data_IF_336626618102
#
_entry.id   IF_336626618102
#
_cell.length_a   1.000
_cell.length_b   1.000
_cell.length_c   1.000
_cell.angle_alpha   90.00
_cell.angle_beta   90.00
_cell.angle_gamma   90.00
#
_symmetry.space_group_name_H-M   'P 1'
#
loop_
_entity.id
_entity.type
_entity.pdbx_description
1 polymer ?
#
# COMPACT_ATOMS: atom_id res chain seq x y z
N UNK A 1 -11.61 35.00 63.57
CA UNK A 1 -11.09 34.16 62.92
C UNK A 1 -9.55 33.93 63.92
N UNK A 2 -9.51 32.77 64.51
CA UNK A 2 -8.63 32.26 65.09
C UNK A 2 -6.80 31.70 64.43
N UNK A 3 -7.77 30.83 63.20
CA UNK A 3 -6.76 30.53 61.98
C UNK A 3 -7.25 30.60 60.79
N UNK A 4 -6.17 30.79 59.85
CA UNK A 4 -6.40 31.03 58.14
C UNK A 4 -5.97 29.53 57.76
N UNK A 5 -6.66 28.60 56.88
CA UNK A 5 -6.14 27.59 56.30
C UNK A 5 -5.98 28.01 54.50
N UNK A 6 -4.82 27.35 53.64
CA UNK A 6 -4.79 27.71 52.68
C UNK A 6 -3.50 27.01 52.11
N UNK A 7 -3.21 26.79 50.84
CA UNK A 7 -2.03 26.37 50.30
C UNK A 7 -1.05 27.16 50.68
N UNK A 8 0.26 26.52 50.95
CA UNK A 8 1.72 27.69 51.46
C UNK A 8 2.03 28.81 50.20
N UNK A 9 1.76 28.37 49.04
CA UNK A 9 2.08 29.26 47.52
C UNK A 9 1.63 30.30 47.96
N UNK A 10 2.68 31.37 47.36
CA UNK A 10 2.54 33.56 47.81
C UNK A 10 1.36 33.52 46.85
N UNK A 11 0.45 34.31 47.30
CA UNK A 11 -0.65 35.00 46.81
C UNK A 11 -0.36 36.81 46.36
N UNK A 12 -0.08 36.63 44.81
CA UNK A 12 0.88 38.26 44.60
C UNK A 12 -1.10 38.46 44.27
N UNK A 13 -0.84 40.05 44.59
CA UNK A 13 -2.34 40.77 43.99
C UNK A 13 -1.41 41.93 43.59
N UNK A 14 -2.29 42.90 42.71
CA UNK A 14 -1.72 44.14 42.69
C UNK A 14 -1.27 45.06 43.80
N UNK A 15 -1.17 44.81 44.33
CA UNK A 15 -0.46 45.69 45.97
C UNK A 15 0.19 44.85 46.79
N UNK A 16 0.42 43.96 46.61
CA UNK A 16 1.03 42.51 47.68
C UNK A 16 1.36 41.51 46.87
N UNK A 17 2.92 40.98 47.27
CA UNK A 17 3.29 39.98 46.96
C UNK A 17 2.95 38.97 47.60
N UNK A 18 2.59 38.80 48.48
CA UNK A 18 1.42 38.05 49.41
C UNK A 18 0.45 38.44 50.16
N UNK A 19 -1.08 38.33 49.54
CA UNK A 19 -1.93 38.85 50.83
C UNK A 19 -2.38 37.77 51.96
N UNK A 20 -1.51 36.82 52.30
CA UNK A 20 -1.12 36.13 53.71
C UNK A 20 0.17 36.41 54.48
N UNK A 21 0.72 37.37 54.05
CA UNK A 21 2.18 37.91 54.64
C UNK A 21 1.79 37.74 55.65
N UNK A 22 0.68 38.88 56.63
CA UNK A 22 0.68 39.34 57.96
C UNK A 22 -0.05 38.19 58.58
N UNK A 23 -0.96 37.85 58.01
CA UNK A 23 -1.20 35.97 58.88
C UNK A 23 0.12 35.08 59.10
N UNK A 24 0.70 35.04 58.00
CA UNK A 24 1.38 34.19 58.11
C UNK A 24 2.97 35.14 59.47
N UNK A 25 3.27 35.98 59.43
CA UNK A 25 3.86 36.51 60.01
C UNK A 25 3.37 36.42 61.93
N UNK A 26 2.26 36.39 62.18
CA UNK A 26 1.82 36.39 63.37
C UNK A 26 1.70 34.80 63.37
N UNK A 27 2.05 33.75 63.07
CA UNK A 27 1.68 32.56 63.25
C UNK A 27 0.89 31.63 63.66
N UNK A 28 -0.59 32.03 62.73
CA UNK A 28 -1.37 31.84 62.48
C UNK A 28 -2.86 31.49 61.31
N UNK A 29 -1.30 31.27 60.47
CA UNK A 29 -1.51 30.45 59.25
C UNK A 29 -1.16 28.83 59.04
N UNK A 30 -2.26 28.18 58.36
CA UNK A 30 -2.22 26.55 58.79
C UNK A 30 -1.91 26.24 56.96
N UNK A 31 -0.73 25.59 56.94
CA UNK A 31 -0.91 25.54 55.28
C UNK A 31 -1.64 24.17 55.06
N UNK A 32 -2.12 24.45 54.19
CA UNK A 32 -2.60 22.80 53.31
C UNK A 32 -2.15 22.06 51.82
N UNK A 33 -2.53 21.24 52.08
CA UNK A 33 -1.70 20.59 50.54
C UNK A 33 -3.06 20.82 49.45
N UNK A 34 -2.11 20.69 48.27
CA UNK A 34 -3.09 20.52 47.09
C UNK A 34 -3.39 19.34 46.97
N UNK A 35 -4.67 19.23 46.40
CA UNK A 35 -4.99 17.73 45.65
C UNK A 35 -4.92 17.66 43.97
N UNK A 36 -3.43 16.69 43.82
CA UNK A 36 -2.86 16.18 42.60
C UNK A 36 -4.25 16.14 41.27
N UNK A 37 -4.17 16.18 40.51
CA UNK A 37 -5.16 15.78 39.31
C UNK A 37 -6.77 16.17 39.44
N UNK A 38 -6.76 17.40 40.27
CA UNK A 38 -8.23 17.84 40.26
C UNK A 38 -8.31 19.39 40.29
N UNK A 39 -8.27 20.53 39.33
CA UNK A 39 -8.30 21.84 39.37
C UNK A 39 -9.48 21.91 38.65
N UNK A 40 -10.29 23.48 38.90
CA UNK A 40 -10.78 24.18 37.73
C UNK A 40 -10.12 24.58 36.31
N UNK A 41 -8.85 25.05 36.55
CA UNK A 41 -8.41 24.44 34.91
C UNK A 41 -8.49 23.05 34.35
N UNK A 42 -7.80 22.35 34.94
CA UNK A 42 -8.45 20.77 34.11
C UNK A 42 -9.67 20.67 33.88
N UNK A 43 -10.55 20.90 34.91
CA UNK A 43 -11.83 20.77 34.56
C UNK A 43 -12.60 21.25 33.30
N UNK A 44 -12.31 22.76 33.18
CA UNK A 44 -12.73 23.91 32.22
C UNK A 44 -12.01 22.87 30.69
N UNK A 45 -10.77 22.66 30.56
CA UNK A 45 -10.06 22.25 29.77
C UNK A 45 -10.42 20.58 29.26
N UNK A 46 -10.83 19.95 30.31
CA UNK A 46 -12.05 18.56 29.98
C UNK A 46 -13.60 19.22 29.18
N UNK A 47 -14.13 19.78 29.56
CA UNK A 47 -15.59 20.34 28.75
C UNK A 47 -15.36 20.71 27.49
N UNK A 48 -14.01 22.03 27.66
CA UNK A 48 -13.68 22.76 26.29
C UNK A 48 -13.47 21.21 25.53
N UNK A 49 -12.41 20.72 25.40
CA UNK A 49 -12.05 19.40 24.67
C UNK A 49 -13.66 18.81 24.37
N UNK A 50 -14.64 18.37 24.97
CA UNK A 50 -15.60 17.56 24.87
C UNK A 50 -16.90 18.42 23.88
N UNK A 51 -16.37 19.79 23.74
CA UNK A 51 -17.35 20.81 23.40
C UNK A 51 -17.55 20.42 22.29
N UNK A 52 -17.05 19.68 21.00
CA UNK A 52 -17.68 19.82 20.07
C UNK A 52 -18.28 18.06 19.89
N UNK A 53 -18.28 17.14 20.73
CA UNK A 53 -19.10 16.06 20.94
C UNK A 53 -20.24 16.32 21.32
N UNK A 54 -20.66 16.96 22.36
CA UNK A 54 -21.46 17.81 22.90
C UNK A 54 -22.57 18.52 22.15
N UNK A 55 -21.99 19.06 21.15
CA UNK A 55 -22.58 19.76 19.71
C UNK A 55 -23.01 19.09 18.92
N UNK A 56 -22.00 17.63 18.39
CA UNK A 56 -22.94 16.89 17.55
C UNK A 56 -24.29 16.06 18.06
N UNK A 57 -23.67 15.99 19.38
CA UNK A 57 -24.82 14.64 20.11
C UNK A 57 -26.07 15.67 19.85
N UNK A 58 -26.10 16.72 20.65
CA UNK A 58 -27.57 18.02 20.44
C UNK A 58 -28.36 18.05 19.35
N UNK A 59 -26.89 18.11 18.31
CA UNK A 59 -27.69 18.38 16.93
C UNK A 59 -28.55 17.27 16.20
N UNK A 60 -27.57 16.29 16.68
CA UNK A 60 -28.38 15.09 16.18
C UNK A 60 -29.82 13.92 16.96
N UNK A 61 -29.92 14.83 18.10
CA UNK A 61 -30.96 14.74 18.92
C UNK A 61 -32.32 16.18 18.30
N UNK A 62 -31.83 16.73 17.30
CA UNK A 62 -32.78 17.58 16.54
C UNK A 62 -33.11 19.48 17.32
N UNK A 63 -31.49 19.21 18.26
CA UNK A 63 -31.81 20.70 18.85
C UNK A 63 -31.26 21.75 17.90
N UNK A 64 -31.63 23.22 18.09
CA UNK A 64 -31.31 23.51 16.91
C UNK A 64 -30.00 24.65 17.05
N UNK A 65 -29.03 25.05 16.04
CA UNK A 65 -27.90 25.34 15.94
C UNK A 65 -28.02 26.94 16.96
N UNK A 66 -29.00 27.20 16.86
CA UNK A 66 -29.37 28.80 17.30
C UNK A 66 -29.50 28.39 18.87
N UNK A 67 -30.08 27.68 19.01
CA UNK A 67 -30.23 27.27 20.52
C UNK A 67 -28.76 26.92 21.16
N UNK A 68 -27.90 26.42 20.69
CA UNK A 68 -26.93 25.68 21.17
C UNK A 68 -25.27 27.07 20.77
N UNK A 69 -25.93 27.97 20.51
CA UNK A 69 -25.54 29.20 20.40
C UNK A 69 -24.19 29.25 19.60
N UNK A 70 -24.60 28.39 18.46
CA UNK A 70 -23.31 28.16 17.11
C UNK A 70 -23.58 28.79 15.81
N UNK A 71 -22.22 29.42 15.59
CA UNK A 71 -22.23 30.36 14.66
C UNK A 71 -22.40 29.24 13.19
N UNK A 72 -23.39 30.13 12.15
CA UNK A 72 -23.62 29.49 11.27
C UNK A 72 -22.12 28.31 10.36
N UNK A 73 -20.83 28.64 10.51
CA UNK A 73 -20.27 28.30 10.03
C UNK A 73 -19.34 27.17 10.64
N UNK A 74 -19.55 27.15 12.35
CA UNK A 74 -19.57 25.58 12.94
C UNK A 74 -20.63 24.61 12.72
N UNK A 75 -21.80 25.29 11.97
CA UNK A 75 -22.56 24.20 11.41
C UNK A 75 -22.56 23.48 10.52
N UNK A 76 -22.22 23.97 9.54
CA UNK A 76 -21.75 23.95 8.04
C UNK A 76 -20.08 23.16 8.27
N UNK A 77 -19.47 23.64 9.18
CA UNK A 77 -18.36 22.29 9.60
C UNK A 77 -18.66 20.95 10.17
N UNK A 78 -19.77 21.10 10.55
CA UNK A 78 -20.12 19.69 11.60
C UNK A 78 -20.50 19.18 10.51
N UNK A 79 -21.81 20.00 9.92
CA UNK A 79 -22.65 18.83 8.63
C UNK A 79 -21.59 18.63 8.00
N UNK A 80 -20.67 18.69 7.42
CA UNK A 80 -19.67 18.20 6.44
C UNK A 80 -18.51 17.09 6.99
N UNK A 81 -18.70 17.48 8.09
CA UNK A 81 -17.83 16.45 9.24
C UNK A 81 -18.74 14.78 9.07
N UNK A 82 -19.98 15.74 9.07
CA UNK A 82 -20.96 14.22 9.25
C UNK A 82 -20.46 13.43 7.78
N UNK A 83 -21.11 14.41 6.86
CA UNK A 83 -21.17 13.66 5.17
C UNK A 83 -20.03 12.77 4.75
N UNK A 84 -18.71 13.90 5.15
CA UNK A 84 -17.79 13.15 5.16
C UNK A 84 -17.03 11.76 6.22
N UNK A 85 -17.37 11.81 7.08
CA UNK A 85 -17.76 10.35 7.64
C UNK A 85 -18.89 9.61 7.55
N UNK A 86 -19.50 9.69 6.66
CA UNK A 86 -20.80 8.42 5.86
C UNK A 86 -19.98 8.23 4.95
N UNK A 87 -18.95 9.11 4.08
CA UNK A 87 -18.43 9.36 2.88
C UNK A 87 -17.22 7.54 2.87
N UNK A 88 -16.91 8.58 3.87
CA UNK A 88 -15.41 7.43 4.49
C UNK A 88 -15.82 5.77 4.82
N UNK A 89 -17.33 5.93 5.57
CA UNK A 89 -17.73 4.67 5.59
C UNK A 89 -18.33 3.50 4.71
N UNK A 90 -19.01 4.66 3.30
CA UNK A 90 -19.27 4.07 2.56
C UNK A 90 -18.40 3.52 1.55
N UNK A 91 -17.03 4.33 1.63
CA UNK A 91 -16.04 3.93 1.26
C UNK A 91 -15.53 2.37 1.37
N UNK A 92 -15.27 2.83 3.09
CA UNK A 92 -14.60 1.70 3.16
C UNK A 92 -15.19 0.31 3.42
N UNK A 93 -16.63 0.17 3.37
CA UNK A 93 -17.99 -0.95 3.18
C UNK A 93 -17.72 -0.85 1.72
N UNK A 94 -17.48 -0.45 1.37
CA UNK A 94 -17.45 -0.94 -0.57
C UNK A 94 -16.20 -1.07 -0.92
N UNK A 95 -15.08 -0.73 -0.65
CA UNK A 95 -13.60 -1.24 -0.89
C UNK A 95 -13.71 -2.51 -0.29
N UNK A 96 -13.71 -2.74 1.05
CA UNK A 96 -13.95 -3.58 1.85
C UNK A 96 -14.83 -5.37 1.02
N UNK A 97 -15.65 -4.66 0.56
CA UNK A 97 -16.47 -6.17 -0.47
C UNK A 97 -15.44 -6.37 -1.59
N UNK A 98 -15.19 -5.13 -2.60
CA UNK A 98 -14.73 -5.30 -3.50
C UNK A 98 -13.34 -5.91 -3.67
N UNK A 99 -12.63 -5.35 -2.66
CA UNK A 99 -11.34 -6.76 -2.54
C UNK A 99 -11.80 -7.98 -2.27
N UNK A 100 -12.48 -7.96 -1.53
CA UNK A 100 -12.84 -9.93 -1.34
C UNK A 100 -12.98 -10.57 -2.98
N UNK A 101 -14.15 -9.55 -3.45
CA UNK A 101 -14.65 -10.21 -4.66
C UNK A 101 -13.42 -10.00 -6.00
N UNK A 102 -12.61 -8.79 -6.07
CA UNK A 102 -11.54 -8.66 -6.66
C UNK A 102 -10.49 -9.52 -6.21
N UNK A 103 -10.18 -10.31 -5.01
CA UNK A 103 -8.96 -11.18 -5.03
C UNK A 103 -9.62 -12.76 -5.52
N UNK A 104 -11.06 -12.96 -5.34
CA UNK A 104 -11.45 -14.05 -5.76
C UNK A 104 -11.52 -14.28 -7.20
N UNK A 105 -11.70 -12.73 -8.23
CA UNK A 105 -11.73 -12.50 -9.62
C UNK A 105 -10.17 -12.63 -9.80
N UNK A 106 -9.15 -12.04 -9.33
CA UNK A 106 -7.73 -12.26 -9.54
C UNK A 106 -7.02 -13.61 -9.31
N UNK A 107 -7.75 -14.57 -8.63
CA UNK A 107 -7.27 -15.78 -8.11
C UNK A 107 -7.66 -16.72 -9.60
N UNK A 108 -9.28 -16.45 -9.66
CA UNK A 108 -9.57 -17.74 -10.96
C UNK A 108 -9.14 -16.71 -12.16
N UNK A 109 -8.63 -15.69 -12.45
CA UNK A 109 -7.73 -15.00 -13.82
C UNK A 109 -6.52 -15.74 -13.77
N UNK A 110 -6.30 -15.68 -12.92
CA UNK A 110 -4.86 -16.42 -12.37
C UNK A 110 -4.79 -17.92 -12.56
N UNK A 111 -5.54 -18.28 -12.64
CA UNK A 111 -6.09 -19.93 -12.48
C UNK A 111 -6.17 -20.19 -14.09
N UNK A 112 -6.54 -19.15 -14.80
CA UNK A 112 -6.98 -19.52 -15.82
C UNK A 112 -6.15 -19.40 -16.77
N UNK A 113 -5.30 -18.28 -16.23
CA UNK A 113 -3.71 -17.80 -16.93
C UNK A 113 -2.79 -19.19 -17.11
N UNK A 114 -2.92 -20.06 -15.72
CA UNK A 114 -2.14 -20.63 -15.37
C UNK A 114 -2.45 -22.07 -16.42
N UNK A 115 -3.93 -22.46 -17.18
CA UNK A 115 -4.42 -23.55 -17.72
C UNK A 115 -3.45 -23.30 -19.07
N UNK A 116 -4.16 -21.38 -19.68
CA UNK A 116 -3.68 -21.47 -20.58
C UNK A 116 -1.99 -21.38 -21.11
N UNK A 117 -1.04 -21.24 -19.90
CA UNK A 117 -0.15 -20.95 -20.26
C UNK A 117 0.58 -22.69 -20.27
N UNK A 118 -0.17 -23.71 -19.54
CA UNK A 118 0.16 -24.88 -19.71
C UNK A 118 -0.30 -25.30 -21.17
N UNK A 119 -1.44 -25.19 -21.39
CA UNK A 119 -2.09 -25.27 -22.79
C UNK A 119 -0.87 -24.79 -23.96
N UNK A 120 -0.02 -23.57 -23.64
CA UNK A 120 1.18 -23.45 -24.44
C UNK A 120 2.59 -23.52 -24.49
N UNK A 121 2.44 -24.63 -23.28
CA UNK A 121 3.42 -25.69 -22.96
C UNK A 121 3.26 -26.38 -23.71
N UNK A 122 2.05 -27.29 -23.25
CA UNK A 122 2.30 -28.75 -24.06
C UNK A 122 1.83 -28.75 -25.47
N UNK A 123 1.00 -27.80 -26.13
CA UNK A 123 1.10 -27.30 -27.96
C UNK A 123 2.91 -26.71 -27.76
N UNK A 124 3.40 -26.14 -27.39
CA UNK A 124 5.42 -25.44 -27.97
C UNK A 124 5.89 -26.52 -28.40
N UNK A 125 5.55 -27.77 -28.39
CA UNK A 125 6.10 -28.94 -29.47
C UNK A 125 5.29 -29.04 -30.65
N UNK A 126 3.90 -28.79 -30.30
CA UNK A 126 3.12 -28.86 -31.79
C UNK A 126 3.40 -27.27 -32.81
N UNK A 127 3.56 -26.18 -31.87
CA UNK A 127 3.84 -25.14 -32.69
C UNK A 127 4.91 -24.88 -33.18
N UNK A 128 6.69 -25.26 -32.48
CA UNK A 128 7.29 -25.48 -32.81
C UNK A 128 7.87 -26.89 -34.35
N UNK A 129 7.00 -27.90 -33.93
CA UNK A 129 6.90 -28.36 -35.41
C UNK A 129 6.17 -27.92 -36.80
N UNK A 130 4.93 -27.37 -36.37
CA UNK A 130 4.73 -26.61 -37.57
C UNK A 130 4.82 -25.80 -38.37
N UNK A 131 5.51 -25.08 -36.86
CA UNK A 131 6.36 -23.80 -37.40
C UNK A 131 7.68 -24.26 -38.28
N UNK A 132 7.97 -25.26 -37.61
CA UNK A 132 9.36 -26.08 -38.91
C UNK A 132 9.34 -26.48 -39.58
N UNK A 133 8.14 -27.20 -39.92
CA UNK A 133 7.37 -27.72 -41.10
C UNK A 133 7.39 -26.28 -41.97
N UNK A 134 6.89 -24.80 -41.82
CA UNK A 134 6.20 -23.95 -42.93
C UNK A 134 7.90 -23.48 -43.28
N UNK A 135 9.02 -23.35 -42.22
CA UNK A 135 9.88 -22.69 -43.06
C UNK A 135 11.05 -23.84 -43.33
N UNK A 136 11.10 -25.41 -42.89
CA UNK A 136 12.21 -26.64 -43.86
C UNK A 136 11.53 -26.52 -45.02
N UNK A 137 10.42 -26.71 -46.12
CA UNK A 137 9.93 -26.66 -47.12
C UNK A 137 10.63 -25.34 -47.69
N UNK A 138 10.48 -24.18 -47.62
CA UNK A 138 10.99 -23.16 -48.29
C UNK A 138 12.23 -22.75 -47.89
N UNK A 139 12.98 -23.12 -47.04
CA UNK A 139 14.33 -22.72 -46.70
C UNK A 139 15.42 -23.88 -47.83
N UNK A 140 14.74 -24.82 -48.09
CA UNK A 140 15.65 -25.76 -48.67
C UNK A 140 15.85 -25.54 -50.42
N UNK A 141 15.10 -24.33 -50.36
CA UNK A 141 14.68 -24.32 -51.86
C UNK A 141 15.76 -23.12 -52.58
N UNK A 142 15.51 -21.64 -51.35
CA UNK A 142 16.30 -20.89 -51.24
C UNK A 142 17.96 -20.88 -51.28
N UNK A 143 18.33 -21.86 -50.44
CA UNK A 143 20.00 -21.79 -50.43
C UNK A 143 20.63 -23.05 -51.50
N UNK A 144 19.46 -24.08 -52.14
CA UNK A 144 20.34 -24.69 -53.28
C UNK A 144 20.51 -24.23 -54.59
N UNK A 145 20.33 -22.77 -54.57
CA UNK A 145 20.13 -21.80 -56.20
C UNK A 145 21.86 -21.09 -56.00
N UNK A 146 21.96 -20.99 -54.56
CA UNK A 146 23.76 -19.74 -55.05
C UNK A 146 24.71 -20.15 -54.63
N UNK A 147 25.10 -21.55 -55.66
CA UNK A 147 26.69 -21.93 -55.81
C UNK A 147 26.97 -22.43 -57.24
N UNK A 148 26.41 -21.72 -58.37
CA UNK A 148 27.06 -22.27 -59.69
C UNK A 148 26.86 -20.53 -60.70
N UNK A 149 27.97 -20.51 -61.13
CA UNK A 149 28.00 -19.14 -61.66
C UNK A 149 28.66 -18.36 -61.12
N UNK A 150 29.87 -18.23 -60.24
CA UNK A 150 31.26 -17.59 -60.65
C UNK A 150 31.83 -18.46 -60.28
N UNK A 151 32.46 -19.48 -61.64
CA UNK A 151 33.89 -20.07 -62.17
C UNK A 151 33.49 -19.65 -63.44
N UNK A 152 33.88 -19.22 -64.48
CA UNK A 152 33.77 -19.73 -66.12
C UNK A 152 35.18 -18.04 -66.50
N UNK A 153 36.42 -18.37 -66.62
CA UNK A 153 37.26 -17.55 -66.69
C UNK A 153 38.94 -17.53 -66.33
N UNK A 154 39.28 -18.51 -67.62
CA UNK A 154 40.77 -18.52 -67.54
C UNK A 154 41.48 -19.26 -66.81
N UNK A 155 42.69 -20.15 -67.23
CA UNK A 155 43.67 -20.34 -66.84
C UNK A 155 44.43 -22.09 -66.47
N UNK A 156 44.30 -22.59 -67.57
CA UNK A 156 45.57 -23.73 -67.60
C UNK A 156 46.40 -24.04 -66.44
N UNK A 157 46.78 -25.49 -65.84
CA UNK A 157 47.76 -25.94 -65.51
C UNK A 157 47.64 -27.62 -64.71
N UNK A 158 47.71 -28.64 -65.42
CA UNK A 158 48.86 -29.71 -64.54
C UNK A 158 47.82 -30.25 -63.52
N UNK A 159 47.72 -31.83 -64.06
CA UNK A 159 47.90 -33.28 -63.93
C UNK A 159 47.62 -33.86 -62.96
N UNK A 160 47.02 -35.02 -62.71
CA UNK A 160 47.51 -36.29 -62.34
C UNK A 160 46.04 -36.34 -61.49
N UNK A 161 45.57 -37.88 -61.04
CA UNK A 161 45.34 -39.71 -61.17
C UNK A 161 45.32 -39.16 -58.91
N UNK A 162 44.61 -40.43 -59.22
CA UNK A 162 44.24 -41.49 -58.59
C UNK A 162 42.98 -41.64 -58.01
N UNK A 163 41.68 -42.29 -58.28
CA UNK A 163 41.78 -44.16 -58.14
C UNK A 163 42.04 -44.55 -56.66
N UNK A 164 41.15 -45.23 -56.07
CA UNK A 164 40.87 -46.54 -55.47
C UNK A 164 41.14 -46.56 -53.63
N UNK A 165 40.00 -46.65 -53.37
CA UNK A 165 40.05 -47.96 -52.61
C UNK A 165 41.04 -48.34 -50.95
N UNK A 166 39.85 -48.38 -49.79
CA UNK A 166 40.63 -49.00 -48.60
C UNK A 166 39.11 -49.08 -47.71
N UNK A 167 37.50 -50.02 -47.25
CA UNK A 167 38.15 -50.85 -46.59
C UNK A 167 39.03 -51.40 -44.89
N UNK A 168 38.77 -50.94 -44.19
CA UNK A 168 38.76 -51.82 -43.07
C UNK A 168 37.77 -51.56 -41.83
N UNK A 169 36.77 -52.31 -41.26
CA UNK A 169 36.62 -53.39 -40.59
C UNK A 169 36.89 -53.33 -39.45
N UNK A 170 36.17 -53.26 -38.37
CA UNK A 170 35.95 -53.53 -37.02
C UNK A 170 34.49 -52.52 -36.16
N UNK A 171 33.43 -53.73 -36.22
CA UNK A 171 33.31 -54.87 -35.35
C UNK A 171 34.05 -54.42 -33.77
N UNK A 172 33.03 -54.26 -32.98
CA UNK A 172 31.55 -55.20 -32.74
C UNK A 172 30.70 -53.93 -31.16
N UNK A 173 29.43 -53.74 -31.27
CA UNK A 173 28.53 -54.97 -31.14
C UNK A 173 28.36 -54.86 -29.45
N UNK A 174 27.16 -54.85 -28.75
CA UNK A 174 26.78 -54.74 -27.71
C UNK A 174 26.97 -53.91 -26.43
N UNK A 175 26.53 -53.31 -25.62
CA UNK A 175 25.03 -53.77 -25.05
C UNK A 175 24.56 -52.79 -23.76
N UNK A 176 23.38 -52.69 -23.87
CA UNK A 176 22.15 -52.72 -23.04
C UNK A 176 22.82 -53.61 -22.30
N UNK A 177 22.28 -52.37 -21.15
CA UNK A 177 21.67 -52.06 -19.36
C UNK A 177 21.38 -50.47 -18.63
#
# INVERSE_FOLDING_TARGET
>A
IDYVCHDDLPYASAESDDVYAFVKAQGRFLPTQRTDGVSTSDLITRIVRDYDKYLRRNLERGMSPKELNISFLKEQELNLQKHVSGIREQIKKNFQGTREDLVGELEDLKAELRHTKLFWEDRRQDFVRGFSSMFGSQVGKIFGRKRREIANGSGDYGSSKRVRQAESSGSLNSGSE
#
